data_IF_054464991160
#
_entry.id   IF_054464991160
#
_cell.length_a   1.000
_cell.length_b   1.000
_cell.length_c   1.000
_cell.angle_alpha   90.00
_cell.angle_beta   90.00
_cell.angle_gamma   90.00
#
_symmetry.space_group_name_H-M   'P 1'
#
loop_
_entity.id
_entity.type
_entity.pdbx_description
1 polymer ?
#
# COMPACT_ATOMS: atom_id res chain seq x y z
N UNK A 1 13.44 -2.14 8.61
CA UNK A 1 13.34 -2.93 7.51
C UNK A 1 13.10 -4.11 7.82
N UNK A 2 11.33 -3.98 7.21
CA UNK A 2 10.62 -5.39 7.18
C UNK A 2 11.40 -6.41 6.29
N UNK A 3 10.84 -7.42 6.57
CA UNK A 3 11.52 -8.68 6.01
C UNK A 3 10.78 -9.00 4.86
N UNK A 4 11.14 -9.34 3.52
CA UNK A 4 10.83 -9.27 2.24
C UNK A 4 9.90 -10.66 2.89
N UNK A 5 9.78 -11.49 3.03
CA UNK A 5 8.83 -12.69 3.72
C UNK A 5 7.23 -11.99 4.53
N UNK A 6 7.76 -11.06 5.55
CA UNK A 6 6.99 -11.00 6.51
C UNK A 6 6.04 -9.59 4.81
N UNK A 7 6.69 -8.80 4.55
CA UNK A 7 5.58 -8.37 3.39
C UNK A 7 4.84 -9.07 2.75
N UNK A 8 5.11 -10.09 1.93
CA UNK A 8 4.45 -11.09 1.60
C UNK A 8 3.26 -11.61 2.01
N UNK A 9 3.61 -11.98 3.40
CA UNK A 9 2.91 -12.96 3.77
C UNK A 9 1.47 -12.46 4.67
N UNK A 10 2.15 -10.95 4.89
CA UNK A 10 0.51 -9.93 5.69
C UNK A 10 0.31 -9.20 4.02
N UNK A 11 0.89 -8.78 2.84
CA UNK A 11 -0.44 -8.54 2.23
C UNK A 11 -0.77 -9.10 1.22
N UNK A 12 -0.41 -10.61 1.47
CA UNK A 12 -1.29 -11.64 0.63
C UNK A 12 -0.86 -11.53 -1.10
N UNK A 13 0.45 -10.90 -1.24
CA UNK A 13 0.49 -10.47 -2.76
C UNK A 13 1.52 -11.81 -3.33
N UNK A 14 1.49 -11.91 -4.38
CA UNK A 14 1.88 -12.91 -5.62
C UNK A 14 3.19 -12.10 -5.44
N UNK A 15 4.40 -12.70 -5.59
CA UNK A 15 6.08 -12.62 -5.96
C UNK A 15 5.98 -11.50 -6.98
N UNK A 16 5.53 -11.98 -7.92
CA UNK A 16 5.00 -10.34 -9.01
C UNK A 16 4.41 -9.12 -9.04
N UNK A 17 3.56 -9.08 -7.64
CA UNK A 17 3.06 -8.19 -7.16
C UNK A 17 3.89 -7.17 -5.92
N UNK A 18 5.00 -7.70 -5.88
CA UNK A 18 6.06 -7.56 -4.54
C UNK A 18 6.16 -5.83 -4.73
N UNK A 19 5.43 -4.91 -4.26
CA UNK A 19 5.96 -3.46 -4.24
C UNK A 19 7.85 -3.05 -4.14
N UNK A 20 8.11 -3.46 -5.04
CA UNK A 20 9.49 -2.95 -5.03
C UNK A 20 10.33 -1.28 -5.08
N UNK A 21 9.45 -0.69 -5.52
CA UNK A 21 9.50 0.53 -5.19
C UNK A 21 9.47 1.32 -3.87
N UNK A 22 8.29 0.96 -3.54
CA UNK A 22 7.77 0.79 -2.04
C UNK A 22 8.94 0.53 -1.30
N UNK A 23 9.54 -0.63 -1.38
CA UNK A 23 10.49 -1.11 -0.52
C UNK A 23 11.69 -0.05 -0.55
N UNK A 24 12.19 0.09 -1.71
CA UNK A 24 13.14 0.99 -1.92
C UNK A 24 13.16 2.45 -1.69
N UNK A 25 12.34 3.19 -2.02
CA UNK A 25 12.67 4.61 -1.95
C UNK A 25 11.56 4.73 -1.23
N UNK A 26 10.40 4.34 -0.51
CA UNK A 26 9.48 4.59 0.70
C UNK A 26 9.53 3.02 1.61
N UNK A 27 10.19 2.84 2.21
CA UNK A 27 10.48 1.62 3.44
C UNK A 27 9.40 2.10 4.32
N UNK A 28 9.19 3.51 5.08
CA UNK A 28 8.20 4.03 5.87
C UNK A 28 7.47 3.92 5.70
N UNK A 29 6.25 3.90 4.33
CA UNK A 29 5.50 3.87 4.05
C UNK A 29 4.88 2.00 3.89
N UNK A 30 6.07 1.64 3.26
CA UNK A 30 5.75 -0.01 3.50
C UNK A 30 5.31 -0.57 4.64
N UNK A 31 6.31 -0.25 5.04
CA UNK A 31 6.36 -0.82 6.99
C UNK A 31 5.04 -0.08 7.43
N UNK A 32 4.07 1.03 7.62
CA UNK A 32 2.86 1.39 7.99
C UNK A 32 2.01 0.76 7.17
N UNK A 33 1.99 0.37 5.87
CA UNK A 33 1.09 -0.27 4.95
C UNK A 33 1.07 -2.27 5.84
N UNK A 34 1.95 -2.30 6.08
CA UNK A 34 1.98 -4.01 6.13
C UNK A 34 1.38 -4.07 7.94
N UNK A 35 1.67 -2.85 8.86
CA UNK A 35 1.39 -2.85 10.13
C UNK A 35 -0.59 -2.68 10.05
N UNK A 36 -0.98 -1.51 9.33
CA UNK A 36 -2.20 -1.25 9.22
C UNK A 36 -3.15 -2.34 8.47
N UNK A 37 -2.60 -3.14 7.85
CA UNK A 37 -3.41 -4.06 6.56
C UNK A 37 -4.26 -4.73 6.85
N UNK A 38 -3.86 -5.56 8.29
CA UNK A 38 -5.36 -6.05 9.45
C UNK A 38 -6.32 -5.25 10.05
N UNK A 39 -5.88 -4.03 10.13
CA UNK A 39 -7.27 -2.98 10.40
C UNK A 39 -7.59 -1.86 9.26
N UNK A 40 -8.83 -2.16 9.82
CA UNK A 40 -9.57 -1.03 9.10
C UNK A 40 -9.22 0.13 8.60
N UNK A 41 -8.18 0.71 9.00
CA UNK A 41 -7.22 1.91 8.83
C UNK A 41 -6.50 1.42 7.89
N UNK A 42 -6.33 0.25 7.26
CA UNK A 42 -5.43 0.78 5.81
C UNK A 42 -6.67 0.82 4.61
N UNK A 43 -7.10 0.78 4.48
CA UNK A 43 -8.52 1.38 3.70
C UNK A 43 -8.15 2.86 3.50
N UNK A 44 -8.59 3.49 4.40
CA UNK A 44 -8.22 5.15 4.75
C UNK A 44 -6.81 5.27 4.60
N UNK A 45 -5.47 5.07 4.82
CA UNK A 45 -4.04 4.88 4.87
C UNK A 45 -4.51 4.77 3.07
N UNK A 46 -4.55 3.80 2.59
CA UNK A 46 -4.35 3.73 0.97
C UNK A 46 -4.78 4.92 0.37
N UNK A 47 -6.53 5.44 0.72
CA UNK A 47 -6.56 6.10 -0.01
C UNK A 47 -6.04 7.73 0.17
N UNK A 48 -5.67 7.63 1.39
CA UNK A 48 -4.96 9.01 1.48
C UNK A 48 -3.91 8.93 0.69
N UNK A 49 -2.95 8.20 0.22
CA UNK A 49 -1.85 8.19 0.17
C UNK A 49 -1.70 7.94 -1.82
N UNK A 50 -3.42 7.67 -2.33
CA UNK A 50 -3.73 7.83 -3.61
C UNK A 50 -4.10 9.30 -4.38
N UNK A 51 -3.87 9.99 -3.26
CA UNK A 51 -4.60 11.97 -3.29
C UNK A 51 -3.47 12.36 -4.19
N UNK A 52 -4.30 13.07 -5.22
CA UNK A 52 -3.08 13.68 -6.28
C UNK A 52 -1.97 14.43 -6.10
N UNK A 53 -2.13 14.92 -4.50
CA UNK A 53 -1.13 15.73 -4.36
C UNK A 53 -0.42 15.10 -2.43
N UNK A 54 -0.68 13.66 -2.66
CA UNK A 54 -0.22 12.77 -2.00
C UNK A 54 -0.96 12.98 0.03
N UNK A 55 0.31 12.61 0.99
CA UNK A 55 -0.37 13.06 2.41
C UNK A 55 -0.11 14.13 2.54
N UNK A 56 -1.45 15.12 2.24
CA UNK A 56 -1.90 16.77 2.82
C UNK A 56 -2.42 17.33 2.24
N UNK A 57 -3.59 17.72 2.18
CA UNK A 57 -4.41 18.52 1.55
C UNK A 57 -3.19 20.02 1.22
N UNK A 58 -3.57 20.03 -0.04
CA UNK A 58 -3.02 21.82 0.15
C UNK A 58 -1.87 21.92 -0.38
N UNK A 59 -0.95 21.24 -0.36
CA UNK A 59 0.55 21.49 -0.81
C UNK A 59 0.64 21.24 -2.55
N UNK A 60 0.77 22.27 -3.41
CA UNK A 60 1.12 22.07 -4.49
C UNK A 60 2.42 22.62 -5.61
N UNK A 61 3.38 21.76 -4.08
CA UNK A 61 4.72 21.85 -4.43
C UNK A 61 5.58 20.35 -3.97
N UNK A 62 4.33 19.58 -3.76
CA UNK A 62 5.00 17.48 -3.36
C UNK A 62 4.46 17.23 -5.09
N UNK A 63 5.71 16.80 -5.56
CA UNK A 63 5.30 15.52 -6.89
C UNK A 63 4.93 14.51 -6.50
N UNK A 64 3.95 14.21 -6.08
CA UNK A 64 2.85 13.14 -5.53
C UNK A 64 4.19 11.84 -5.34
N UNK A 65 3.73 10.65 -5.56
CA UNK A 65 4.22 9.76 -5.85
C UNK A 65 5.09 9.27 -7.50
N UNK A 66 6.33 8.85 -7.39
CA UNK A 66 6.49 8.68 -8.75
C UNK A 66 5.37 7.36 -9.16
N UNK A 67 5.10 7.62 -10.70
CA UNK A 67 4.04 6.62 -11.36
C UNK A 67 4.61 5.34 -10.94
N UNK A 68 5.57 4.54 -11.07
CA UNK A 68 5.83 3.06 -10.62
C UNK A 68 5.34 3.06 -9.19
N UNK A 69 5.70 4.08 -8.27
CA UNK A 69 5.22 3.83 -6.52
C UNK A 69 3.40 4.04 -6.82
N UNK A 70 3.18 4.61 -7.41
CA UNK A 70 1.42 4.70 -7.32
C UNK A 70 0.80 3.87 -7.85
N UNK A 71 1.48 3.30 -9.01
CA UNK A 71 0.79 2.04 -9.29
C UNK A 71 1.13 1.36 -8.35
N UNK A 72 1.64 0.92 -7.87
CA UNK A 72 2.00 -0.68 -6.99
C UNK A 72 1.11 -0.21 -5.52
N UNK A 73 0.96 1.23 -5.23
CA UNK A 73 -0.18 1.58 -4.20
C UNK A 73 -1.33 1.26 -4.72
N UNK A 74 -1.87 1.49 -5.54
CA UNK A 74 -3.29 1.48 -6.16
C UNK A 74 -2.99 -0.28 -6.27
N UNK A 75 -2.27 -1.21 -6.89
CA UNK A 75 -2.60 -2.47 -6.96
C UNK A 75 -2.89 -3.02 -5.40
N UNK A 76 -2.14 -2.87 -4.23
CA UNK A 76 -2.40 -3.38 -2.77
C UNK A 76 -3.72 -2.73 -2.79
N UNK A 77 -4.39 -1.12 -2.83
CA UNK A 77 -5.52 -0.90 -2.91
C UNK A 77 -6.50 -1.91 -3.32
N UNK A 78 -6.37 -2.03 -4.89
CA UNK A 78 -7.22 -3.30 -5.19
C UNK A 78 -7.05 -4.50 -4.77
N UNK A 79 -6.21 -5.12 -3.96
CA UNK A 79 -5.97 -6.35 -3.47
C UNK A 79 -6.56 -6.27 -1.79
N UNK A 80 -6.67 -5.49 -1.48
CA UNK A 80 -7.22 -4.98 0.16
C UNK A 80 -8.82 -5.16 -0.26
N UNK A 81 -9.04 -4.76 -1.37
CA UNK A 81 -10.37 -4.01 -1.86
C UNK A 81 -11.48 -5.77 -2.35
N UNK A 82 -10.07 -6.48 -3.03
CA UNK A 82 -11.13 -7.99 -3.16
C UNK A 82 -12.00 -8.69 -1.83
N UNK A 83 -12.78 -8.55 -2.02
CA UNK A 83 -13.58 -9.50 -1.17
C UNK A 83 -13.03 -11.26 -0.46
N UNK A 84 -12.55 -10.52 0.42
CA UNK A 84 -11.90 -12.06 1.16
C UNK A 84 -13.12 -12.39 1.14
N UNK A 85 -13.03 -14.16 0.84
CA UNK A 85 -14.18 -14.91 0.58
C UNK A 85 -14.70 -15.19 2.04
N UNK A 86 -16.18 -15.09 1.72
CA UNK A 86 -16.87 -14.82 3.32
C UNK A 86 -17.04 -16.51 3.79
N UNK A 87 -16.45 -16.75 4.99
CA UNK A 87 -16.34 -17.93 5.17
C UNK A 87 -17.81 -18.13 5.12
N UNK A 88 -18.10 -19.12 4.31
CA UNK A 88 -19.90 -19.55 3.63
C UNK A 88 -20.14 -20.39 5.82
N UNK A 89 -20.97 -19.51 5.98
CA UNK A 89 -21.90 -19.66 7.04
C UNK A 89 -22.57 -21.18 6.90
#
# INVERSE_FOLDING_TARGET
MISKDVVMQTLRCAPNQYPQILNDKFPHILEKIVKLWNSPEAESYLADLLQPNGRGGGRMDRDGFPERAWQEIFQLKVLYSKPRPKPAR
#
